data_IF_127049169229
#
_entry.id   IF_127049169229
#
_cell.length_a   1.000
_cell.length_b   1.000
_cell.length_c   1.000
_cell.angle_alpha   90.00
_cell.angle_beta   90.00
_cell.angle_gamma   90.00
#
_symmetry.space_group_name_H-M   'P 1'
#
loop_
_entity.id
_entity.type
_entity.pdbx_description
1 polymer ?
#
# COMPACT_ATOMS: atom_id res chain seq x y z
N UNK A 1 1.62 11.14 18.04
CA UNK A 1 2.12 10.41 17.49
C UNK A 1 1.12 10.18 15.95
N UNK A 2 1.99 10.07 14.84
CA UNK A 2 1.66 9.96 13.32
C UNK A 2 0.54 9.37 13.29
N UNK A 3 -0.41 9.72 12.82
CA UNK A 3 -1.81 8.80 12.55
C UNK A 3 -1.65 8.03 11.62
N UNK A 4 -2.32 6.32 11.85
CA UNK A 4 -2.27 5.46 10.81
C UNK A 4 -3.87 5.97 10.09
N UNK A 5 -3.01 6.65 9.08
CA UNK A 5 -3.84 6.83 8.03
C UNK A 5 -4.39 6.59 6.86
N UNK A 6 -5.18 6.16 6.00
CA UNK A 6 -5.31 5.51 4.78
C UNK A 6 -5.18 5.93 3.50
N UNK A 7 -5.49 7.18 3.72
CA UNK A 7 -5.09 7.54 2.31
C UNK A 7 -3.68 8.19 2.24
N UNK A 8 -3.14 8.13 3.83
CA UNK A 8 -1.76 8.26 3.13
C UNK A 8 -0.98 7.09 2.99
N UNK A 9 -1.01 6.21 3.13
CA UNK A 9 -1.17 4.60 2.74
C UNK A 9 -1.01 4.14 1.54
N UNK A 10 -2.68 4.90 0.82
CA UNK A 10 -3.01 4.89 -0.18
C UNK A 10 -1.89 5.50 -1.32
N UNK A 11 -1.57 6.41 -0.93
CA UNK A 11 -0.54 7.57 -1.70
C UNK A 11 0.75 6.79 -1.70
N UNK A 12 1.27 6.18 -0.39
CA UNK A 12 2.30 5.59 -0.66
C UNK A 12 2.61 4.58 -1.20
N UNK A 13 1.89 3.11 -1.07
CA UNK A 13 1.55 2.46 -2.34
C UNK A 13 1.41 2.71 -3.63
N UNK A 14 0.70 3.83 -3.92
CA UNK A 14 0.54 4.48 -5.47
C UNK A 14 2.17 4.57 -6.51
N UNK A 15 2.74 5.53 -5.17
CA UNK A 15 4.51 5.64 -5.22
C UNK A 15 5.34 5.32 -5.29
N UNK A 16 5.33 3.27 -4.36
CA UNK A 16 6.07 2.14 -4.73
C UNK A 16 5.71 1.29 -6.13
N UNK A 17 4.51 1.78 -6.33
CA UNK A 17 3.99 0.92 -7.63
C UNK A 17 4.47 1.46 -8.75
N UNK A 18 5.12 2.58 -8.80
CA UNK A 18 5.81 4.12 -9.94
C UNK A 18 6.87 3.30 -9.80
N UNK A 19 6.93 2.56 -9.22
CA UNK A 19 9.05 1.92 -9.20
C UNK A 19 9.18 0.91 -9.47
N UNK A 20 8.01 -0.20 -9.05
CA UNK A 20 7.54 -1.77 -10.24
C UNK A 20 7.94 -1.48 -11.16
N UNK A 21 9.15 -2.07 -12.04
CA UNK A 21 9.85 -2.52 -13.25
C UNK A 21 8.29 -3.09 -14.14
N UNK A 22 8.51 -2.35 -15.37
CA UNK A 22 7.45 -3.09 -16.71
C UNK A 22 7.33 -4.78 -16.24
N UNK A 23 6.05 -5.40 -16.48
CA UNK A 23 5.70 -6.67 -16.34
C UNK A 23 6.77 -7.94 -15.27
N UNK A 24 6.49 -7.11 -13.92
CA UNK A 24 6.83 -7.08 -12.48
C UNK A 24 5.85 -6.86 -11.72
N UNK A 25 5.90 -8.14 -10.37
CA UNK A 25 5.04 -7.47 -9.51
C UNK A 25 5.71 -7.79 -7.66
N UNK A 26 5.40 -6.66 -7.09
CA UNK A 26 6.08 -6.87 -6.05
C UNK A 26 5.26 -7.59 -4.83
N UNK A 27 5.72 -7.75 -3.61
CA UNK A 27 5.22 -8.38 -2.49
C UNK A 27 5.61 -7.39 -1.11
N UNK A 28 5.05 -6.83 -0.50
CA UNK A 28 5.02 -6.22 0.53
C UNK A 28 4.81 -7.03 1.79
N UNK A 29 5.48 -6.80 3.07
CA UNK A 29 5.07 -7.11 4.06
C UNK A 29 4.77 -6.09 5.06
N UNK A 30 3.97 -5.83 5.37
CA UNK A 30 3.44 -4.53 6.50
C UNK A 30 3.11 -4.77 7.56
N UNK A 31 3.17 -3.89 8.46
CA UNK A 31 2.73 -4.07 10.30
C UNK A 31 0.93 -3.91 9.65
N UNK A 32 0.65 -4.55 10.88
CA UNK A 32 -0.80 -4.84 11.27
C UNK A 32 -1.54 -3.39 12.17
N UNK A 33 -1.12 -2.14 11.40
CA UNK A 33 -1.41 -0.94 11.82
C UNK A 33 -2.83 -1.10 11.69
N UNK A 34 -3.69 -0.09 11.84
CA UNK A 34 -5.30 0.43 11.92
C UNK A 34 -5.63 0.45 10.58
N UNK A 35 -4.53 0.40 9.42
CA UNK A 35 -5.45 0.85 7.97
C UNK A 35 -5.91 -0.36 7.42
N UNK A 36 -5.40 -1.52 8.34
CA UNK A 36 -6.13 -2.99 7.57
C UNK A 36 -7.51 -3.01 8.20
N UNK A 37 -7.67 -2.49 9.04
CA UNK A 37 -9.38 -2.13 9.46
C UNK A 37 -9.92 -1.57 9.03
N UNK A 38 -9.74 -0.74 8.01
CA UNK A 38 -10.72 -0.21 7.15
C UNK A 38 -10.21 -0.61 5.99
N UNK A 39 -11.79 -1.19 5.06
CA UNK A 39 -11.77 -1.87 3.68
C UNK A 39 -11.33 -0.28 2.65
N UNK A 40 -11.08 0.39 2.99
CA UNK A 40 -10.79 1.84 2.53
C UNK A 40 -9.45 1.79 1.72
N UNK A 41 -8.45 0.57 2.26
CA UNK A 41 -6.84 0.95 1.60
C UNK A 41 -7.05 0.75 0.09
N UNK A 42 -6.65 1.36 -0.96
CA UNK A 42 -6.67 1.50 -2.29
C UNK A 42 -4.97 0.51 -1.86
N UNK A 43 -4.86 -0.80 -2.87
CA UNK A 43 -4.44 -1.43 -3.29
C UNK A 43 -3.70 -1.19 -4.80
N UNK A 44 -2.93 -1.04 -5.48
CA UNK A 44 -2.15 -0.60 -6.97
C UNK A 44 -2.04 -2.38 -7.15
N UNK A 45 -2.68 -2.79 -8.56
CA UNK A 45 -2.78 -4.35 -9.17
C UNK A 45 -1.40 -5.13 -9.30
N UNK A 46 -0.09 -4.06 -9.31
CA UNK A 46 0.87 -4.55 -9.53
C UNK A 46 1.42 -4.92 -8.18
N UNK A 47 0.78 -4.71 -7.42
CA UNK A 47 1.19 -5.27 -5.09
C UNK A 47 0.29 -6.12 -4.77
N UNK A 48 0.67 -6.89 -4.24
CA UNK A 48 0.62 -8.01 -3.06
C UNK A 48 1.05 -7.64 -1.85
N UNK A 49 0.56 -7.35 -0.58
CA UNK A 49 0.25 -7.10 1.13
C UNK A 49 -0.42 -8.42 1.70
#
# INVERSE_FOLDING_TARGET
MPWCYTYAMTQHLAEIARHIADDAHAILIMDQAGWHMSNNLVVPGNITI
#
